data_IF_543395437281
#
_entry.id   IF_543395437281
#
_cell.length_a   1.000
_cell.length_b   1.000
_cell.length_c   1.000
_cell.angle_alpha   90.00
_cell.angle_beta   90.00
_cell.angle_gamma   90.00
#
_symmetry.space_group_name_H-M   'P 1'
#
loop_
_entity.id
_entity.type
_entity.pdbx_description
1 polymer ?
#
# COMPACT_ATOMS: atom_id res chain seq x y z
N UNK A 1 -21.11 -9.52 -22.31
CA UNK A 1 -21.46 -9.59 -21.02
C UNK A 1 -20.25 -9.63 -20.19
N UNK A 2 -20.21 -9.29 -18.75
CA UNK A 2 -19.58 -9.14 -17.75
C UNK A 2 -19.69 -9.25 -16.24
N UNK A 3 -18.72 -9.34 -15.82
CA UNK A 3 -19.37 -9.74 -13.81
C UNK A 3 -19.89 -7.97 -13.47
N UNK A 4 -19.64 -6.75 -14.02
CA UNK A 4 -20.18 -5.68 -13.17
C UNK A 4 -19.21 -5.29 -12.06
N UNK A 5 -18.09 -6.00 -12.02
CA UNK A 5 -17.22 -5.85 -11.13
C UNK A 5 -16.06 -4.52 -10.53
N UNK A 6 -16.13 -3.70 -9.82
CA UNK A 6 -15.51 -2.18 -9.44
C UNK A 6 -14.28 -3.26 -8.98
N UNK A 7 -13.47 -4.09 -8.41
CA UNK A 7 -12.50 -4.74 -7.58
C UNK A 7 -12.70 -5.71 -7.54
N UNK A 8 -11.38 -6.09 -8.07
CA UNK A 8 -11.14 -7.95 -8.27
C UNK A 8 -10.04 -8.83 -7.59
N UNK A 9 -10.28 -9.76 -8.04
CA UNK A 9 -9.11 -10.40 -6.96
C UNK A 9 -8.57 -11.82 -7.96
N UNK A 10 -7.35 -12.36 -7.72
CA UNK A 10 -7.09 -13.32 -8.65
C UNK A 10 -6.08 -14.35 -7.30
N UNK A 11 -6.49 -15.58 -7.65
CA UNK A 11 -6.18 -16.61 -6.66
C UNK A 11 -4.52 -17.00 -6.97
N UNK A 12 -4.32 -16.96 -8.05
CA UNK A 12 -3.13 -17.60 -8.08
C UNK A 12 -2.60 -18.74 -7.84
N UNK A 13 -1.95 -18.44 -6.43
CA UNK A 13 -1.04 -19.70 -5.51
C UNK A 13 -2.56 -20.29 -5.06
N UNK A 14 -2.29 -22.07 -5.36
CA UNK A 14 -1.63 -22.74 -5.59
C UNK A 14 -1.44 -23.32 -6.97
N UNK A 15 -2.76 -23.80 -7.03
CA UNK A 15 -3.29 -24.33 -8.29
C UNK A 15 -2.99 -24.20 -9.61
N UNK A 16 -3.18 -22.66 -9.90
CA UNK A 16 -3.17 -22.13 -11.02
C UNK A 16 -1.12 -22.04 -11.21
N UNK A 17 -0.69 -21.44 -10.13
CA UNK A 17 0.88 -20.98 -10.41
C UNK A 17 1.70 -22.50 -10.53
N UNK A 18 1.30 -23.49 -9.74
CA UNK A 18 2.38 -24.67 -9.60
C UNK A 18 1.78 -25.15 -11.58
N UNK A 19 0.91 -24.44 -12.18
CA UNK A 19 1.28 -25.47 -14.00
C UNK A 19 1.13 -24.09 -14.86
N UNK A 20 0.53 -22.95 -14.56
CA UNK A 20 0.19 -22.05 -15.60
C UNK A 20 1.03 -20.82 -15.01
N UNK A 21 1.53 -19.71 -16.17
CA UNK A 21 2.29 -18.89 -15.41
C UNK A 21 1.62 -17.91 -14.23
N UNK A 22 1.91 -17.41 -13.66
CA UNK A 22 1.93 -16.35 -12.64
C UNK A 22 0.73 -15.11 -13.44
N UNK A 23 0.14 -14.59 -11.95
CA UNK A 23 -0.10 -12.91 -12.33
C UNK A 23 0.19 -12.31 -12.33
N UNK A 24 1.30 -11.86 -12.50
CA UNK A 24 1.89 -10.95 -11.48
C UNK A 24 1.97 -9.56 -13.37
N UNK A 25 2.40 -10.10 -14.28
CA UNK A 25 2.05 -9.16 -15.61
C UNK A 25 0.68 -8.86 -15.50
N UNK A 26 -0.21 -9.87 -15.46
CA UNK A 26 -1.05 -8.64 -15.23
C UNK A 26 -1.85 -8.17 -14.18
N UNK A 27 -1.35 -8.78 -13.11
CA UNK A 27 -2.15 -7.44 -11.76
C UNK A 27 -1.41 -6.10 -12.02
N UNK A 28 0.11 -6.61 -12.15
CA UNK A 28 1.16 -5.03 -12.06
C UNK A 28 -0.14 -4.28 -13.44
N UNK A 29 -0.12 -4.41 -14.73
CA UNK A 29 -1.02 -3.99 -15.92
C UNK A 29 -2.61 -3.72 -15.70
N UNK A 30 -2.98 -4.19 -15.13
CA UNK A 30 -4.32 -4.17 -14.58
C UNK A 30 -4.31 -3.10 -13.47
N UNK A 31 -3.70 -2.72 -12.44
CA UNK A 31 -3.58 -1.86 -11.29
C UNK A 31 -3.03 -0.84 -11.97
N UNK A 32 -2.24 -0.77 -13.30
CA UNK A 32 -1.43 0.71 -13.74
C UNK A 32 -2.19 1.69 -14.48
N UNK A 33 -2.30 2.50 -14.62
CA UNK A 33 -3.32 3.95 -15.38
C UNK A 33 -3.11 3.81 -16.81
N UNK A 34 -2.24 2.66 -17.53
CA UNK A 34 -2.06 2.50 -18.73
C UNK A 34 -1.60 1.09 -19.20
N UNK A 35 -1.81 1.06 -20.36
CA UNK A 35 -1.18 -0.11 -21.55
C UNK A 35 -1.48 -0.08 -22.58
N UNK A 36 -1.52 -1.14 -23.21
CA UNK A 36 -1.04 -0.96 -24.85
C UNK A 36 -2.36 -0.25 -25.60
N UNK A 37 -3.42 -0.08 -25.23
CA UNK A 37 -4.50 0.77 -25.49
C UNK A 37 -4.16 2.18 -24.80
N UNK A 38 -3.73 2.62 -24.40
CA UNK A 38 -2.57 4.37 -23.92
C UNK A 38 -3.35 5.02 -22.30
N UNK A 39 -3.40 5.47 -22.29
CA UNK A 39 -3.75 6.25 -20.66
C UNK A 39 -4.76 6.03 -20.42
N UNK A 40 -5.48 5.14 -19.52
CA UNK A 40 -6.60 4.88 -18.65
C UNK A 40 -6.99 4.67 -17.06
N UNK A 41 -8.06 4.88 -17.19
CA UNK A 41 -8.44 4.59 -15.11
C UNK A 41 -7.57 3.06 -15.28
N UNK A 42 -6.96 3.13 -13.79
CA UNK A 42 -6.57 1.87 -13.61
C UNK A 42 -7.64 0.98 -12.95
N UNK A 43 -7.69 -0.82 -13.07
CA UNK A 43 -8.53 -1.84 -12.14
C UNK A 43 -7.90 -1.73 -10.90
N UNK A 44 -8.67 -2.37 -10.27
CA UNK A 44 -8.18 -2.36 -9.22
C UNK A 44 -8.63 -4.40 -8.73
N UNK A 45 -6.86 -4.49 -8.93
CA UNK A 45 -7.00 -6.68 -8.98
C UNK A 45 -6.11 -6.80 -7.73
N UNK A 46 -6.56 -7.44 -6.75
CA UNK A 46 -5.78 -7.97 -5.24
C UNK A 46 -5.02 -9.25 -6.22
N UNK A 47 -4.23 -9.12 -5.76
CA UNK A 47 -3.12 -10.19 -5.64
C UNK A 47 -3.51 -11.11 -4.69
N UNK A 48 -3.37 -12.52 -5.21
CA UNK A 48 -3.30 -13.84 -4.06
C UNK A 48 -5.22 -13.58 -3.80
N UNK A 49 -6.28 -12.89 -4.18
CA UNK A 49 -7.25 -12.65 -4.21
C UNK A 49 -7.90 -12.56 -2.82
N UNK A 50 -6.82 -11.60 -2.44
CA UNK A 50 -7.10 -10.76 -0.89
C UNK A 50 -8.14 -9.95 -0.57
N UNK A 51 -9.03 -10.29 -0.94
CA UNK A 51 -10.78 -9.39 -0.89
C UNK A 51 -10.53 -8.12 -0.22
N UNK A 52 -9.55 -8.31 0.84
CA UNK A 52 -9.59 -7.27 1.75
C UNK A 52 -8.50 -6.04 1.59
N UNK A 53 -7.58 -6.44 1.15
CA UNK A 53 -6.58 -5.88 0.37
C UNK A 53 -7.33 -4.89 -1.02
N UNK A 54 -7.89 -5.65 -1.63
CA UNK A 54 -8.94 -5.59 -2.69
C UNK A 54 -9.47 -4.47 -2.12
N UNK A 55 -10.39 -4.37 -1.06
CA UNK A 55 -11.61 -3.22 -0.47
C UNK A 55 -10.45 -2.32 0.27
N UNK A 56 -9.26 -2.38 0.52
CA UNK A 56 -8.47 -1.37 1.16
C UNK A 56 -7.69 -0.47 -0.19
N UNK A 57 -7.53 -0.85 -1.25
CA UNK A 57 -7.16 -0.63 -2.86
C UNK A 57 -8.75 0.34 -3.29
N UNK A 58 -9.54 -0.26 -3.18
CA UNK A 58 -10.94 0.41 -3.80
C UNK A 58 -11.22 1.55 -2.81
N UNK A 59 -11.13 1.69 -1.93
CA UNK A 59 -11.03 3.02 -0.62
C UNK A 59 -10.50 4.20 -1.16
N UNK A 60 -8.65 3.60 -1.19
CA UNK A 60 -8.24 4.40 -1.36
C UNK A 60 -8.19 5.02 -2.69
N UNK A 61 -8.54 3.94 -4.51
CA UNK A 61 -8.97 4.73 -5.30
C UNK A 61 -9.88 5.44 -5.86
N UNK A 62 -11.37 4.92 -4.88
CA UNK A 62 -12.21 5.74 -4.79
C UNK A 62 -12.19 8.03 -4.56
N UNK A 63 -11.60 7.48 -3.08
CA UNK A 63 -11.03 9.00 -2.75
C UNK A 63 -9.75 9.45 -3.66
N UNK A 64 -9.22 9.25 -4.31
CA UNK A 64 -7.91 9.84 -4.74
C UNK A 64 -8.24 9.55 -6.52
N UNK A 65 -8.54 8.68 -6.91
CA UNK A 65 -9.02 8.28 -8.57
C UNK A 65 -7.10 7.86 -9.16
N UNK A 66 -6.22 7.74 -8.08
CA UNK A 66 -4.83 7.44 -8.21
C UNK A 66 -4.84 5.80 -8.66
N UNK A 67 -3.78 5.29 -9.37
CA UNK A 67 -3.39 3.68 -9.24
C UNK A 67 -3.12 3.52 -7.60
N UNK A 68 -2.93 2.09 -7.08
CA UNK A 68 -2.86 1.81 -5.95
C UNK A 68 -1.55 0.50 -5.97
N UNK A 69 -0.88 1.07 -4.99
CA UNK A 69 0.53 -0.42 -4.66
C UNK A 69 -0.26 -1.39 -3.76
N UNK A 70 -0.25 -2.93 -3.93
CA UNK A 70 -0.16 -3.73 -3.26
C UNK A 70 0.63 -3.99 -2.82
N UNK A 71 1.26 -4.58 -1.29
CA UNK A 71 2.42 -4.49 -1.02
C UNK A 71 2.04 -6.02 -0.05
N UNK A 72 3.52 -6.34 -0.05
CA UNK A 72 3.45 -7.14 1.77
C UNK A 72 4.39 -6.31 2.31
N UNK A 73 3.42 -5.98 3.93
CA UNK A 73 4.59 -5.62 4.56
C UNK A 73 5.57 -6.25 5.10
N UNK A 74 6.57 -6.61 4.46
CA UNK A 74 7.74 -7.74 4.31
C UNK A 74 8.75 -7.80 5.53
N UNK A 75 9.14 -6.65 6.27
CA UNK A 75 10.37 -6.69 6.59
C UNK A 75 10.56 -5.29 7.40
N UNK A 76 10.39 -5.18 8.60
CA UNK A 76 11.21 -3.90 9.53
C UNK A 76 12.57 -3.96 9.37
N UNK A 77 13.16 -3.22 8.87
CA UNK A 77 14.90 -2.25 9.32
C UNK A 77 15.11 -1.65 10.25
N UNK A 78 15.57 -2.41 11.49
CA UNK A 78 15.96 -0.99 12.53
C UNK A 78 17.20 -0.61 11.87
N UNK A 79 17.76 0.38 12.61
CA UNK A 79 18.96 1.32 12.46
C UNK A 79 19.95 0.75 12.41
N UNK A 80 19.91 -0.02 13.48
CA UNK A 80 20.85 -1.44 13.85
C UNK A 80 21.19 -2.20 13.02
N UNK A 81 20.26 -2.94 12.46
CA UNK A 81 20.16 -4.26 11.24
C UNK A 81 20.68 -3.09 10.18
N UNK A 82 20.47 -2.41 9.91
CA UNK A 82 20.61 -1.60 8.41
C UNK A 82 22.32 -1.59 8.69
N UNK A 83 22.65 -0.63 9.54
CA UNK A 83 24.27 -0.24 10.11
C UNK A 83 24.63 -1.94 10.35
N UNK A 84 24.65 -3.16 10.37
CA UNK A 84 25.00 -4.34 10.85
C UNK A 84 25.07 -5.02 9.75
N UNK A 85 24.51 -4.50 8.93
CA UNK A 85 23.84 -5.60 7.75
C UNK A 85 24.89 -4.93 6.54
N UNK A 86 25.01 -3.41 6.29
CA UNK A 86 25.50 -2.85 5.38
C UNK A 86 26.13 -1.93 5.48
N UNK A 87 26.70 -1.43 6.69
CA UNK A 87 27.82 -0.23 7.43
C UNK A 87 27.13 0.63 7.20
N UNK A 88 25.88 1.33 6.65
CA UNK A 88 25.61 2.76 6.19
C UNK A 88 24.31 3.07 7.47
N UNK A 89 24.41 3.52 7.98
CA UNK A 89 23.43 4.24 9.20
C UNK A 89 22.49 5.32 8.20
N UNK A 90 21.03 4.70 8.84
CA UNK A 90 20.04 5.66 8.48
C UNK A 90 19.72 6.99 9.12
N UNK A 91 19.85 7.78 7.75
CA UNK A 91 19.36 9.48 8.34
C UNK A 91 18.15 9.92 7.86
N UNK A 92 18.01 10.97 8.16
CA UNK A 92 16.87 11.92 7.65
C UNK A 92 15.35 11.17 8.34
N UNK A 93 14.66 11.24 7.26
CA UNK A 93 13.39 10.28 7.81
C UNK A 93 13.66 8.61 8.12
N UNK A 94 14.55 8.41 7.60
CA UNK A 94 15.07 6.39 7.91
C UNK A 94 16.03 6.67 9.34
N UNK A 95 16.19 7.37 9.82
CA UNK A 95 16.89 7.37 11.10
C UNK A 95 16.41 6.26 12.38
N UNK A 96 15.42 6.81 12.20
CA UNK A 96 14.53 5.55 13.25
C UNK A 96 13.80 4.48 12.77
N UNK A 97 14.23 3.70 11.64
CA UNK A 97 13.64 2.32 10.77
C UNK A 97 12.48 3.03 9.69
N UNK A 98 12.99 1.90 8.85
CA UNK A 98 12.12 1.80 7.70
C UNK A 98 11.01 0.49 7.66
N UNK A 99 10.22 0.45 6.85
CA UNK A 99 9.60 -0.75 5.96
C UNK A 99 9.73 -1.28 5.19
N UNK A 100 10.67 -2.19 4.52
CA UNK A 100 10.39 -3.24 3.31
C UNK A 100 8.53 -3.37 2.60
N UNK A 101 8.49 -2.33 1.57
CA UNK A 101 7.01 -2.90 1.33
C UNK A 101 7.26 -3.49 -0.58
N UNK A 102 6.91 -4.91 -0.56
CA UNK A 102 6.91 -5.56 -1.44
C UNK A 102 6.51 -6.55 -1.88
N UNK A 103 5.66 -6.79 -2.70
CA UNK A 103 4.32 -7.36 -3.33
C UNK A 103 5.09 -8.87 -3.74
N UNK A 104 4.68 -9.95 -3.91
CA UNK A 104 5.47 -11.24 -4.47
C UNK A 104 5.30 -11.38 -5.95
N UNK A 105 5.39 -10.16 -6.79
CA UNK A 105 5.25 -10.27 -8.33
C UNK A 105 5.43 -8.73 -8.38
N UNK A 106 4.45 -8.38 -8.30
CA UNK A 106 3.21 -8.09 -9.27
C UNK A 106 3.03 -6.23 -8.32
N UNK A 107 3.49 -4.48 -9.21
CA UNK A 107 2.56 -4.04 -8.36
C UNK A 107 2.20 -2.59 -9.51
N UNK A 108 1.39 -1.95 -9.27
CA UNK A 108 1.12 -0.69 -10.71
C UNK A 108 2.24 0.00 -10.80
N UNK A 109 2.78 0.33 -12.18
CA UNK A 109 4.28 0.55 -12.64
C UNK A 109 3.95 2.24 -12.30
N UNK A 110 2.64 2.92 -11.89
CA UNK A 110 2.58 4.09 -11.51
C UNK A 110 3.63 3.92 -10.16
N UNK A 111 3.33 3.19 -9.52
CA UNK A 111 4.27 3.45 -8.13
C UNK A 111 5.50 3.11 -8.17
N UNK A 112 6.11 3.53 -9.82
CA UNK A 112 7.69 4.19 -9.90
C UNK A 112 8.13 5.17 -9.25
N UNK A 113 6.76 5.82 -9.25
CA UNK A 113 7.17 7.52 -8.68
C UNK A 113 7.60 8.09 -9.73
N UNK A 114 7.33 8.08 -10.94
CA UNK A 114 8.30 8.38 -12.20
C UNK A 114 7.60 9.61 -12.63
N UNK A 115 5.93 9.77 -12.34
CA UNK A 115 5.28 10.72 -12.72
C UNK A 115 5.51 11.51 -11.65
N UNK A 116 5.52 13.14 -12.23
CA UNK A 116 5.73 14.47 -11.23
C UNK A 116 4.72 15.97 -11.49
N UNK A 117 4.81 16.16 -10.17
CA UNK A 117 4.21 17.38 -9.81
C UNK A 117 4.95 18.22 -9.59
N UNK A 118 5.29 19.58 -9.93
CA UNK A 118 5.81 20.45 -9.21
C UNK A 118 7.73 20.15 -8.62
N UNK A 119 7.79 19.31 -9.77
CA UNK A 119 9.47 18.49 -9.67
C UNK A 119 9.40 17.31 -8.65
N UNK A 120 8.00 17.32 -8.11
CA UNK A 120 8.39 16.54 -7.31
C UNK A 120 7.42 14.95 -7.29
N UNK A 121 7.67 13.36 -6.98
CA UNK A 121 7.19 12.28 -7.40
C UNK A 121 6.08 12.29 -6.79
N UNK A 122 5.06 11.81 -7.78
CA UNK A 122 3.79 11.56 -7.33
C UNK A 122 2.71 10.25 -8.29
N UNK A 123 1.97 9.91 -7.52
CA UNK A 123 1.22 9.40 -8.34
C UNK A 123 -0.11 9.95 -9.18
N UNK A 124 -0.35 10.16 -9.54
CA UNK A 124 -1.78 10.80 -10.94
C UNK A 124 -3.00 10.31 -10.86
N UNK A 125 -4.16 11.20 -10.71
CA UNK A 125 -5.19 10.32 -11.31
C UNK A 125 -5.19 10.41 -13.37
N UNK A 126 -5.42 9.08 -13.85
CA UNK A 126 -5.42 8.90 -14.85
C UNK A 126 -5.11 10.24 -16.42
N UNK A 127 -6.35 10.99 -16.42
CA UNK A 127 -6.58 12.12 -16.84
C UNK A 127 -5.14 13.21 -17.08
N UNK A 128 -4.72 13.22 -16.22
CA UNK A 128 -3.79 14.06 -15.63
C UNK A 128 -2.48 13.29 -16.17
N UNK A 129 -1.96 12.43 -16.33
CA UNK A 129 -0.87 11.39 -16.68
C UNK A 129 -0.57 11.74 -18.35
N UNK A 130 0.63 11.95 -18.51
CA UNK A 130 1.50 12.26 -19.93
C UNK A 130 1.98 11.32 -20.39
N UNK A 131 2.36 10.79 -22.18
CA UNK A 131 3.08 9.88 -22.45
C UNK A 131 4.37 9.77 -21.70
N UNK A 132 5.18 10.71 -22.14
CA UNK A 132 6.24 11.03 -21.06
C UNK A 132 6.32 10.07 -19.92
N UNK A 133 5.47 10.43 -19.45
CA UNK A 133 5.31 9.74 -17.98
C UNK A 133 5.05 8.16 -18.14
N UNK A 134 4.03 7.92 -18.92
CA UNK A 134 3.71 6.34 -19.23
C UNK A 134 5.35 5.87 -19.48
N UNK A 135 6.08 5.76 -20.33
CA UNK A 135 7.73 6.54 -20.90
C UNK A 135 8.17 6.04 -19.64
N UNK A 136 8.68 7.14 -19.01
CA UNK A 136 9.90 7.39 -17.84
C UNK A 136 8.90 6.12 -16.52
N UNK A 137 7.84 5.68 -16.61
CA UNK A 137 7.14 4.11 -15.41
C UNK A 137 7.36 3.08 -15.83
N UNK A 138 7.55 3.16 -17.56
CA UNK A 138 7.85 1.54 -18.24
C UNK A 138 9.29 1.73 -17.84
N UNK A 139 10.16 2.86 -18.70
CA UNK A 139 11.82 2.89 -18.73
C UNK A 139 12.08 2.16 -16.98
N UNK A 140 11.28 2.37 -15.79
CA UNK A 140 11.95 2.17 -14.64
C UNK A 140 11.45 0.95 -14.37
N UNK A 141 10.95 -0.01 -15.17
CA UNK A 141 10.30 -1.09 -14.75
C UNK A 141 11.13 -2.05 -15.32
N UNK A 142 11.38 -3.02 -15.04
CA UNK A 142 12.17 -4.30 -15.73
C UNK A 142 11.28 -5.73 -15.51
N UNK A 143 11.66 -6.52 -16.43
CA UNK A 143 10.66 -7.77 -16.43
C UNK A 143 11.35 -8.76 -15.74
N UNK A 144 11.26 -10.02 -14.89
CA UNK A 144 12.13 -10.38 -14.77
C UNK A 144 11.61 -11.92 -14.50
N UNK A 145 11.84 -12.99 -15.09
CA UNK A 145 11.46 -14.25 -14.87
C UNK A 145 10.82 -14.70 -13.44
N UNK A 146 9.74 -15.28 -13.08
CA UNK A 146 9.40 -15.43 -12.01
C UNK A 146 10.21 -16.50 -11.68
N UNK A 147 10.18 -16.97 -10.12
CA UNK A 147 10.94 -17.71 -9.13
C UNK A 147 10.05 -19.22 -9.39
N UNK A 148 10.94 -20.52 -10.17
CA UNK A 148 10.42 -21.81 -10.28
C UNK A 148 10.29 -22.19 -8.83
N UNK A 149 10.95 -21.95 -8.29
CA UNK A 149 10.90 -22.37 -7.09
C UNK A 149 9.54 -22.37 -6.21
N UNK A 150 8.86 -21.25 -6.51
CA UNK A 150 7.70 -20.74 -6.15
C UNK A 150 6.50 -20.89 -7.40
N UNK A 151 6.51 -20.15 -8.23
CA UNK A 151 6.07 -20.34 -9.89
C UNK A 151 6.25 -21.39 -10.78
N UNK A 152 5.76 -22.57 -10.55
CA UNK A 152 6.55 -23.56 -11.63
C UNK A 152 6.17 -23.31 -12.96
N UNK A 153 4.85 -22.85 -13.09
CA UNK A 153 4.45 -22.70 -14.70
C UNK A 153 5.36 -21.11 -15.37
N UNK A 154 6.15 -20.31 -14.53
CA UNK A 154 6.67 -19.18 -14.82
C UNK A 154 5.80 -18.23 -14.87
N UNK A 155 6.35 -16.97 -15.43
CA UNK A 155 5.74 -15.77 -14.91
C UNK A 155 6.77 -14.39 -15.27
N UNK A 156 6.65 -13.45 -14.92
CA UNK A 156 7.34 -12.05 -15.11
C UNK A 156 6.96 -10.75 -14.03
N UNK A 157 7.49 -11.20 -13.14
CA UNK A 157 7.65 -10.14 -11.78
C UNK A 157 7.92 -8.44 -12.50
N UNK A 158 7.05 -7.49 -12.25
CA UNK A 158 7.57 -6.38 -12.53
C UNK A 158 8.57 -5.31 -11.50
N UNK A 159 10.10 -5.23 -12.02
CA UNK A 159 10.58 -4.74 -10.86
C UNK A 159 10.91 -3.40 -11.08
N UNK A 160 10.72 -3.05 -9.86
CA UNK A 160 11.08 -1.34 -9.87
C UNK A 160 11.50 -1.05 -8.74
N UNK A 161 12.16 0.49 -8.33
CA UNK A 161 12.01 0.98 -6.68
C UNK A 161 11.35 1.98 -6.73
N UNK A 162 10.92 2.47 -6.04
CA UNK A 162 10.03 3.55 -5.84
C UNK A 162 10.76 4.69 -5.31
N UNK A 163 10.57 6.18 -5.93
CA UNK A 163 11.23 7.31 -5.76
C UNK A 163 10.80 7.39 -4.45
N UNK A 164 11.81 7.79 -4.04
CA UNK A 164 12.37 8.51 -1.92
C UNK A 164 11.28 10.00 -2.01
N UNK A 165 10.76 10.18 -1.13
CA UNK A 165 10.17 11.47 -0.80
C UNK A 165 8.79 11.69 -1.04
N UNK A 166 7.91 10.80 -1.65
CA UNK A 166 6.40 10.52 -1.85
C UNK A 166 6.00 10.84 -0.77
N UNK A 167 4.76 11.07 -0.52
CA UNK A 167 4.07 11.00 0.82
C UNK A 167 2.91 9.75 0.31
N UNK A 168 2.83 9.17 1.28
CA UNK A 168 2.22 7.69 1.60
C UNK A 168 0.89 7.48 2.35
N UNK A 169 0.09 6.74 1.89
CA UNK A 169 -0.83 6.16 2.87
C UNK A 169 -1.04 4.84 3.10
N UNK A 170 -0.47 3.95 3.81
CA UNK A 170 -1.04 2.59 3.34
C UNK A 170 -2.30 2.20 5.08
N UNK A 171 -2.69 1.72 3.96
CA UNK A 171 -4.54 1.12 5.09
C UNK A 171 -4.80 0.20 4.66
N UNK A 172 -5.22 -0.88 5.20
CA UNK A 172 -5.66 -1.89 5.69
C UNK A 172 -7.11 -2.08 6.34
N UNK A 173 -8.06 -2.87 5.78
CA UNK A 173 -9.14 -3.43 6.22
C UNK A 173 -8.68 -5.01 6.88
N UNK A 174 -9.20 -5.40 7.98
CA UNK A 174 -9.30 -6.74 8.52
C UNK A 174 -10.57 -7.05 9.03
N UNK A 175 -10.79 -8.30 8.96
CA UNK A 175 -12.31 -8.62 9.43
C UNK A 175 -11.72 -9.52 10.92
N UNK A 176 -12.18 -9.15 12.17
CA UNK A 176 -12.21 -9.38 13.39
C UNK A 176 -13.16 -10.20 14.05
N UNK A 177 -13.30 -11.75 14.30
CA UNK A 177 -14.75 -11.86 14.80
C UNK A 177 -14.81 -11.19 16.20
N UNK A 178 -15.90 -11.36 16.06
CA UNK A 178 -17.53 -10.87 16.99
C UNK A 178 -17.07 -9.23 17.54
N UNK A 179 -16.27 -8.82 16.02
CA UNK A 179 -16.47 -6.93 16.09
C UNK A 179 -16.63 -6.63 14.76
N UNK A 180 -16.25 -7.20 13.84
CA UNK A 180 -16.37 -7.21 11.97
C UNK A 180 -15.12 -6.62 11.90
N UNK A 181 -15.66 -5.72 10.45
CA UNK A 181 -14.49 -5.09 9.90
C UNK A 181 -14.09 -4.21 10.66
N UNK A 182 -12.56 -3.84 10.57
CA UNK A 182 -11.76 -3.00 11.35
C UNK A 182 -10.67 -1.97 10.38
N UNK A 183 -10.21 -0.70 10.30
CA UNK A 183 -9.72 0.12 9.52
C UNK A 183 -8.08 0.11 10.08
N UNK A 184 -7.00 0.17 9.10
CA UNK A 184 -5.45 0.37 10.29
C UNK A 184 -5.13 1.31 8.82
N UNK A 185 -4.75 2.81 9.48
CA UNK A 185 -3.93 3.49 8.78
C UNK A 185 -2.80 3.74 8.98
N UNK A 186 -1.81 4.05 8.17
CA UNK A 186 -0.16 4.59 8.50
C UNK A 186 -0.03 5.78 7.28
N UNK A 187 -0.36 7.12 7.72
CA UNK A 187 0.80 7.71 6.84
C UNK A 187 2.44 8.08 6.88
N UNK A 188 2.41 8.52 5.64
CA UNK A 188 4.34 8.08 5.88
C UNK A 188 4.93 8.83 4.28
N UNK A 189 5.95 8.36 3.97
CA UNK A 189 6.53 8.67 2.92
C UNK A 189 7.13 7.45 2.59
N UNK A 190 7.93 7.55 1.34
CA UNK A 190 8.64 6.75 0.78
C UNK A 190 9.85 7.49 0.83
N UNK A 191 11.10 7.11 1.00
CA UNK A 191 12.39 7.40 1.16
C UNK A 191 13.50 6.83 0.48
N UNK A 192 14.52 7.33 -0.23
CA UNK A 192 15.78 7.08 -0.86
C UNK A 192 16.57 6.35 -0.09
N UNK A 193 16.86 5.10 -0.17
CA UNK A 193 18.77 5.03 0.35
C UNK A 193 19.67 5.01 -0.85
N UNK A 194 20.62 4.89 -0.35
CA UNK A 194 21.97 4.42 -1.50
C UNK A 194 22.07 3.22 -1.97
N UNK A 195 22.11 3.34 -3.38
CA UNK A 195 21.76 2.39 -4.19
C UNK A 195 22.59 1.14 -3.76
N UNK A 196 23.92 1.30 -3.23
CA UNK A 196 24.73 0.10 -2.79
C UNK A 196 24.05 -0.47 -1.14
N UNK A 197 23.37 0.52 -0.95
CA UNK A 197 22.46 -0.40 0.75
C UNK A 197 21.33 -0.93 0.49
N UNK A 198 20.36 -0.32 -1.23
CA UNK A 198 19.25 -1.02 -1.42
C UNK A 198 19.81 -2.33 -2.00
N UNK A 199 20.85 -2.47 -3.14
CA UNK A 199 21.04 -3.69 -3.07
C UNK A 199 21.34 -4.66 -2.23
N UNK A 200 22.08 -4.69 -1.76
CA UNK A 200 22.73 -5.30 -0.06
C UNK A 200 21.53 -6.04 0.77
N UNK A 201 20.23 -4.86 0.64
CA UNK A 201 18.86 -5.26 1.40
C UNK A 201 17.51 -6.13 0.47
N UNK A 202 18.36 -5.87 -0.88
CA UNK A 202 17.14 -6.36 -1.83
C UNK A 202 17.80 -8.01 -2.29
N UNK A 203 18.89 -7.92 -2.30
CA UNK A 203 19.76 -9.47 -2.42
C UNK A 203 19.08 -10.28 -1.61
N UNK A 204 18.49 -10.19 0.16
CA UNK A 204 18.73 -10.45 0.54
C UNK A 204 17.29 -10.82 0.77
N UNK A 205 16.43 -10.42 0.19
CA UNK A 205 14.96 -10.17 0.36
C UNK A 205 14.04 -11.41 -0.79
N UNK A 206 13.71 -10.32 -2.30
CA UNK A 206 13.70 -10.64 -3.43
C UNK A 206 14.14 -9.49 -4.39
N UNK A 207 15.08 -9.73 -4.93
CA UNK A 207 15.79 -9.01 -6.26
C UNK A 207 14.70 -8.92 -7.42
N UNK A 208 13.78 -9.22 -8.16
CA UNK A 208 13.12 -9.50 -8.82
C UNK A 208 11.82 -8.90 -8.74
N UNK A 209 10.80 -8.70 -7.14
CA UNK A 209 10.21 -7.71 -7.04
C UNK A 209 10.19 -6.64 -7.04
N UNK A 210 8.96 -5.67 -6.49
CA UNK A 210 8.97 -4.27 -6.98
C UNK A 210 8.81 -3.35 -4.99
N UNK A 211 9.88 -2.77 -4.50
CA UNK A 211 10.15 -2.49 -3.87
C UNK A 211 9.90 -0.94 -3.63
N UNK A 212 9.42 -0.75 -2.33
CA UNK A 212 8.91 0.47 -1.55
C UNK A 212 9.74 0.23 -0.63
N UNK A 213 10.66 1.46 -0.47
CA UNK A 213 10.89 1.65 1.27
C UNK A 213 10.55 2.79 2.14
N UNK A 214 9.28 2.22 2.87
CA UNK A 214 8.17 3.34 3.87
C UNK A 214 8.75 3.56 5.06
N UNK A 215 8.52 5.04 5.41
CA UNK A 215 9.44 5.30 6.75
C UNK A 215 7.26 5.93 7.05
N UNK A 216 6.52 5.20 8.23
CA UNK A 216 5.73 5.71 8.90
C UNK A 216 6.17 7.50 9.86
N UNK A 217 5.13 7.96 9.45
CA UNK A 217 4.85 9.11 10.47
C UNK A 217 4.79 8.54 12.33
N UNK A 218 5.82 9.00 12.99
CA UNK A 218 5.70 8.50 14.34
C UNK A 218 4.97 9.32 15.26
N UNK A 219 4.35 9.34 15.89
CA UNK A 219 3.35 10.37 17.02
C UNK A 219 4.27 10.68 18.63
N UNK A 220 4.73 9.12 19.05
CA UNK A 220 5.39 8.83 20.26
C UNK A 220 4.23 8.10 21.25
N UNK A 221 2.96 7.85 20.73
CA UNK A 221 1.80 7.18 21.28
C UNK A 221 1.12 6.30 20.59
N UNK A 222 0.75 5.45 21.38
CA UNK A 222 0.19 3.88 20.97
C UNK A 222 0.75 3.12 20.15
N UNK A 223 0.24 2.38 18.83
CA UNK A 223 1.24 1.85 17.54
C UNK A 223 1.98 2.85 17.21
N UNK A 224 2.45 4.29 17.36
CA UNK A 224 3.57 4.91 16.63
C UNK A 224 4.30 5.52 17.51
N UNK A 225 4.60 4.46 18.40
CA UNK A 225 5.68 4.70 19.13
C UNK A 225 6.84 4.83 18.76
N UNK A 226 6.95 4.00 17.89
CA UNK A 226 8.16 3.75 16.94
C UNK A 226 7.73 3.29 15.65
N UNK A 227 8.51 2.59 14.41
CA UNK A 227 8.71 2.11 13.22
C UNK A 227 8.28 0.26 13.20
N UNK A 228 8.61 -0.18 14.55
CA UNK A 228 8.69 -1.31 14.95
C UNK A 228 7.38 -1.68 15.60
N UNK A 229 6.52 -0.73 16.24
CA UNK A 229 5.90 -0.41 16.82
C UNK A 229 4.36 -0.79 15.73
N UNK A 230 4.81 0.04 14.65
CA UNK A 230 3.97 0.67 13.38
C UNK A 230 3.84 -1.22 12.88
N UNK A 231 4.69 -1.79 12.62
CA UNK A 231 4.93 -3.09 11.92
C UNK A 231 4.26 -3.88 12.63
N UNK A 232 4.24 -4.06 14.05
CA UNK A 232 4.37 -5.14 14.98
C UNK A 232 2.54 -5.12 15.30
N UNK A 233 2.09 -3.80 14.69
CA UNK A 233 0.45 -3.50 15.05
C UNK A 233 -0.73 -4.16 13.88
N UNK A 234 0.56 -4.46 13.10
CA UNK A 234 -0.27 -4.28 11.72
C UNK A 234 -1.12 -5.49 11.36
N UNK A 235 -2.21 -5.26 11.14
CA UNK A 235 -3.35 -6.52 10.77
C UNK A 235 -3.23 -7.84 10.34
N UNK A 236 -2.29 -7.64 9.05
CA UNK A 236 -2.04 -8.81 8.23
C UNK A 236 -0.45 -8.44 7.44
N UNK A 237 -0.35 -9.13 6.59
CA UNK A 237 1.26 -9.34 5.69
C UNK A 237 1.01 -8.84 4.66
N UNK A 238 -0.49 -7.98 4.60
CA UNK A 238 -0.54 -6.99 3.60
C UNK A 238 -1.11 -5.70 3.51
N UNK A 239 -0.73 -4.94 2.48
CA UNK A 239 -1.14 -3.32 2.96
C UNK A 239 -1.40 -2.86 1.72
N UNK A 240 -2.23 -1.60 1.37
CA UNK A 240 -2.94 -1.19 0.26
C UNK A 240 -2.54 0.37 0.87
N UNK A 241 -1.31 0.87 -0.33
CA UNK A 241 -1.00 1.80 -0.65
C UNK A 241 -1.32 2.91 -1.60
N UNK A 242 -2.08 3.82 -1.24
CA UNK A 242 -2.10 5.28 -2.23
C UNK A 242 -0.83 6.29 -2.10
N UNK A 243 -0.36 7.08 -2.70
CA UNK A 243 -0.19 8.14 -2.97
C UNK A 243 -0.96 8.98 -1.98
N UNK A 244 -0.39 10.62 -1.46
CA UNK A 244 -0.81 11.53 -0.79
C UNK A 244 -0.98 10.80 0.55
N UNK A 245 -1.47 11.86 1.71
CA UNK A 245 -2.00 11.38 3.06
C UNK A 245 -3.20 11.92 3.33
N UNK A 246 -4.11 10.74 2.81
CA UNK A 246 -5.36 10.89 2.95
C UNK A 246 -6.10 10.22 3.76
N UNK A 247 -5.55 9.93 5.19
CA UNK A 247 -5.72 9.13 6.08
C UNK A 247 -7.11 10.03 6.94
N UNK A 248 -7.38 11.42 6.80
CA UNK A 248 -8.44 12.19 6.91
C UNK A 248 -9.89 11.49 6.18
N UNK A 249 -9.68 11.20 5.16
CA UNK A 249 -10.50 10.84 4.35
C UNK A 249 -10.98 9.53 4.63
N UNK A 250 -10.44 8.74 4.39
CA UNK A 250 -10.39 7.54 5.05
C UNK A 250 -11.14 7.28 6.43
N UNK A 251 -10.42 8.32 7.52
CA UNK A 251 -11.42 8.14 8.44
C UNK A 251 -12.76 8.62 8.18
N UNK A 252 -12.85 9.60 7.39
CA UNK A 252 -14.60 10.03 7.70
C UNK A 252 -15.26 8.71 6.58
N UNK A 253 -14.58 8.56 5.51
CA UNK A 253 -15.10 7.06 4.51
C UNK A 253 -15.91 5.81 5.42
N UNK A 254 -14.92 5.81 6.31
CA UNK A 254 -15.00 4.74 7.47
C UNK A 254 -16.03 4.74 8.48
N UNK A 255 -16.53 6.36 8.99
CA UNK A 255 -17.07 6.62 9.64
C UNK A 255 -18.62 6.19 8.97
N UNK A 256 -18.90 6.71 7.47
CA UNK A 256 -19.72 6.36 7.02
C UNK A 256 -20.19 4.81 6.46
N UNK A 257 -19.47 4.05 6.66
CA UNK A 257 -19.35 2.55 6.70
C UNK A 257 -20.17 2.35 7.88
N UNK A 258 -19.52 2.89 9.11
CA UNK A 258 -19.20 2.02 10.30
C UNK A 258 -18.18 1.28 10.83
N UNK A 259 -17.14 1.27 10.30
CA UNK A 259 -15.87 0.90 10.42
C UNK A 259 -15.50 1.23 10.94
N UNK A 260 -15.18 0.67 12.28
CA UNK A 260 -14.17 1.54 13.21
C UNK A 260 -12.65 1.59 13.16
N UNK A 261 -12.07 2.51 13.38
CA UNK A 261 -10.45 3.15 12.53
C UNK A 261 -9.92 2.47 13.99
N UNK A 262 -9.18 1.19 13.68
CA UNK A 262 -8.42 0.70 15.50
C UNK A 262 -7.02 1.26 15.00
N UNK A 263 -6.45 1.78 14.31
CA UNK A 263 -5.36 2.33 14.58
C UNK A 263 -4.86 3.37 13.66
N UNK A 264 -4.42 4.75 13.99
CA UNK A 264 -4.10 5.20 12.59
C UNK A 264 -3.23 6.28 13.34
N UNK A 265 -2.45 7.44 12.51
CA UNK A 265 -1.61 8.56 12.48
C UNK A 265 -1.76 9.79 12.67
N UNK A 266 -3.11 9.96 11.89
CA UNK A 266 -3.55 11.24 11.30
C UNK A 266 -3.98 12.08 12.44
N UNK A 267 -3.28 13.52 12.53
CA UNK A 267 -3.79 14.56 13.39
C UNK A 267 -5.26 14.50 14.35
N UNK A 268 -5.81 14.70 15.64
CA UNK A 268 -6.52 14.84 15.68
C UNK A 268 -8.08 15.83 15.39
N UNK A 269 -7.19 16.75 14.66
CA UNK A 269 -7.53 17.86 14.63
C UNK A 269 -8.44 17.70 13.09
N UNK A 270 -8.12 16.59 12.26
CA UNK A 270 -8.35 16.54 11.49
C UNK A 270 -9.49 15.06 11.07
N UNK A 271 -9.55 14.46 12.12
CA UNK A 271 -10.59 13.48 12.18
C UNK A 271 -12.17 14.13 12.08
N UNK A 272 -12.82 13.83 11.07
CA UNK A 272 -14.08 14.61 10.31
C UNK A 272 -14.78 12.98 10.39
N UNK A 273 -16.07 13.03 11.09
CA UNK A 273 -16.91 11.78 11.21
C UNK A 273 -18.55 12.98 11.92
N UNK A 274 -19.71 12.18 11.45
CA UNK A 274 -20.69 12.46 11.64
C UNK A 274 -20.85 13.30 12.99
N UNK A 275 -21.75 14.25 13.27
CA UNK A 275 -21.73 14.91 14.38
C UNK A 275 -22.16 14.05 15.55
N UNK A 276 -23.18 13.19 15.77
CA UNK A 276 -23.35 12.37 16.79
C UNK A 276 -22.29 11.17 16.94
N UNK A 277 -21.27 11.41 16.70
CA UNK A 277 -20.02 10.57 17.13
C UNK A 277 -19.64 11.11 18.31
N UNK A 278 -19.81 12.50 18.76
CA UNK A 278 -19.30 12.96 19.65
C UNK A 278 -20.46 12.96 20.61
N UNK A 279 -21.54 12.61 20.60
CA UNK A 279 -22.56 11.92 21.72
C UNK A 279 -21.75 10.86 22.28
N UNK A 280 -21.09 9.71 21.55
CA UNK A 280 -20.40 8.29 22.30
C UNK A 280 -19.18 8.94 23.33
N UNK A 281 -18.94 10.25 23.06
CA UNK A 281 -18.05 10.61 24.15
C UNK A 281 -16.79 11.76 23.40
N UNK A 282 -15.71 12.16 24.42
CA UNK A 282 -14.86 13.19 23.56
C UNK A 282 -13.47 12.19 23.78
N UNK A 283 -13.14 10.91 23.83
CA UNK A 283 -12.22 10.28 23.85
C UNK A 283 -12.06 9.75 22.24
N UNK A 284 -11.69 9.79 21.11
CA UNK A 284 -12.24 9.83 19.86
C UNK A 284 -11.70 8.16 19.34
N UNK A 285 -11.14 7.22 19.68
CA UNK A 285 -11.30 6.15 19.52
C UNK A 285 -12.65 5.18 20.03
N UNK A 286 -12.55 5.30 21.53
CA UNK A 286 -13.76 4.85 21.97
C UNK A 286 -15.14 5.58 21.70
N UNK A 287 -15.05 6.73 21.41
CA UNK A 287 -16.49 7.39 20.82
C UNK A 287 -16.75 6.40 19.60
N UNK A 288 -15.73 6.26 18.58
CA UNK A 288 -15.58 5.67 17.44
C UNK A 288 -16.42 3.74 17.48
N UNK A 289 -15.55 3.26 18.18
CA UNK A 289 -15.99 1.82 18.53
C UNK A 289 -17.68 1.81 19.11
N UNK A 290 -17.91 2.79 19.82
CA UNK A 290 -18.97 2.63 20.45
C UNK A 290 -20.64 3.32 19.42
N UNK A 291 -20.01 4.38 18.54
CA UNK A 291 -20.96 4.57 17.59
C UNK A 291 -21.24 3.45 16.15
N UNK A 292 -20.12 2.61 15.96
CA UNK A 292 -19.75 1.75 15.24
C UNK A 292 -20.61 0.83 15.45
N UNK A 293 -20.24 0.24 16.34
CA UNK A 293 -21.69 -0.71 17.33
C UNK A 293 -22.84 -0.46 17.31
N UNK A 294 -22.98 0.58 18.25
CA UNK A 294 -24.76 1.71 17.89
C UNK A 294 -25.36 1.42 16.89
N UNK A 295 -24.64 1.57 15.90
CA UNK A 295 -25.29 2.36 14.46
C UNK A 295 -25.34 0.94 13.52
N UNK A 296 -24.19 0.08 13.70
CA UNK A 296 -24.29 -1.27 12.65
C UNK A 296 -23.41 -1.06 11.49
N UNK A 297 -23.70 -2.06 10.34
CA UNK A 297 -23.65 -2.03 8.90
C UNK A 297 -24.44 -0.75 8.39
N UNK A 298 -24.31 -0.01 7.16
CA UNK A 298 -25.24 0.15 6.56
C UNK A 298 -26.52 -0.21 6.21
N UNK A 299 -26.45 -1.57 5.50
CA UNK A 299 -26.81 -3.29 4.70
C UNK A 299 -26.65 -4.02 5.51
#
# INVERSE_FOLDING_TARGET
>A
FGHNAIVSGFQGQRQWTDFMPNGDFSEAILNSSFDWNGIRAPFMVATENDSLNGVSMLFNYLLTNTAQIFADVRTYWSPDAVENATGWKPEDRGENGFIHLINSGSATLDGAGRQTQEGKPVMKPYWEITEGEVDASLDATTWHPADLGYFRGGGFSSKFVTKGGMPLTMCRINLVRGLGPVLQIAEGWSIDIPEEVHNKLDERTNITWPTTWFVPRVTGEGAFTDVYAVMNNWGSNHGAISYGHIGADLITLASMLRIPVCMHNVDAEKVFRPTAWNSFGMQKEGSDYRACENYGPLY
#
